data_IF_215576573521
#
_entry.id   IF_215576573521
#
_cell.length_a   1.000
_cell.length_b   1.000
_cell.length_c   1.000
_cell.angle_alpha   90.00
_cell.angle_beta   90.00
_cell.angle_gamma   90.00
#
_symmetry.space_group_name_H-M   'P 1'
#
loop_
_entity.id
_entity.type
_entity.pdbx_description
1 polymer ?
#
# COMPACT_ATOMS: atom_id res chain seq x y z
N UNK A 1 -2.73 -53.37 47.38
CA UNK A 1 -3.97 -52.84 46.91
C UNK A 1 -4.31 -51.31 47.84
N UNK A 2 -3.62 -50.35 47.64
CA UNK A 2 -3.37 -49.03 46.28
C UNK A 2 -4.61 -48.58 46.26
N UNK A 3 -5.26 -47.54 46.88
CA UNK A 3 -5.90 -46.50 45.72
C UNK A 3 -5.26 -45.23 46.60
N UNK A 4 -4.16 -44.72 46.56
CA UNK A 4 -3.92 -42.92 46.71
C UNK A 4 -4.26 -42.09 45.82
N UNK A 5 -5.31 -41.25 45.81
CA UNK A 5 -6.25 -40.03 45.27
C UNK A 5 -4.69 -38.74 45.09
N UNK A 6 -4.46 -38.92 43.75
CA UNK A 6 -3.11 -37.58 43.97
C UNK A 6 -3.78 -36.87 43.11
N UNK A 7 -4.39 -35.49 43.55
CA UNK A 7 -5.14 -34.64 43.26
C UNK A 7 -3.94 -33.67 42.91
N UNK A 8 -3.97 -33.84 41.32
CA UNK A 8 -3.12 -32.31 40.51
C UNK A 8 -4.47 -31.61 39.84
N UNK A 9 -4.28 -30.69 39.86
CA UNK A 9 -4.94 -29.23 39.08
C UNK A 9 -4.80 -27.99 39.10
N UNK A 10 -4.43 -26.99 38.92
CA UNK A 10 -4.44 -25.42 38.95
C UNK A 10 -3.14 -24.60 39.23
N UNK A 11 -2.20 -25.24 38.14
CA UNK A 11 -1.18 -23.88 38.09
C UNK A 11 -1.26 -22.23 38.51
N UNK A 12 -0.37 -22.14 39.14
CA UNK A 12 0.20 -21.06 40.31
C UNK A 12 0.58 -20.16 38.81
N UNK A 13 0.50 -19.02 38.54
CA UNK A 13 1.44 -18.15 37.94
C UNK A 13 1.68 -18.20 36.36
N UNK A 14 0.72 -17.06 35.73
CA UNK A 14 1.10 -16.21 34.97
C UNK A 14 1.15 -14.87 35.40
N UNK A 15 1.12 -14.31 36.28
CA UNK A 15 1.77 -12.79 36.69
C UNK A 15 3.04 -12.38 35.82
N UNK A 16 3.35 -12.32 34.88
CA UNK A 16 4.71 -11.60 34.65
C UNK A 16 4.11 -10.29 34.82
N UNK A 17 4.56 -9.26 35.90
CA UNK A 17 4.84 -8.23 36.17
C UNK A 17 6.12 -7.94 35.31
N UNK A 18 5.13 -6.48 34.53
CA UNK A 18 5.39 -5.52 33.24
C UNK A 18 7.13 -5.10 34.07
N UNK A 19 8.02 -5.65 34.04
CA UNK A 19 9.68 -5.01 34.47
C UNK A 19 9.83 -3.99 33.50
N UNK A 20 9.49 -2.55 33.30
CA UNK A 20 10.08 -1.73 32.99
C UNK A 20 10.53 -0.95 32.26
N UNK A 21 11.75 -2.20 31.44
CA UNK A 21 12.67 -1.20 30.27
C UNK A 21 11.86 -1.63 28.89
N UNK A 22 12.08 -0.18 28.41
CA UNK A 22 11.02 0.18 27.00
C UNK A 22 12.10 -0.78 25.85
N UNK A 23 11.17 -1.87 25.24
CA UNK A 23 11.82 -3.17 24.84
C UNK A 23 12.33 -2.27 23.35
N UNK A 24 13.26 -2.43 22.68
CA UNK A 24 13.25 -2.34 21.84
C UNK A 24 12.81 -2.21 19.99
N UNK A 25 11.59 -1.70 20.13
CA UNK A 25 10.26 -1.50 19.10
C UNK A 25 10.69 -0.87 17.92
N UNK A 26 10.51 -1.27 16.98
CA UNK A 26 10.79 -0.19 15.58
C UNK A 26 9.66 -0.33 14.64
N UNK A 27 9.72 0.95 14.14
CA UNK A 27 8.46 1.00 13.19
C UNK A 27 9.06 0.57 11.56
N UNK A 28 7.74 -0.23 10.88
CA UNK A 28 8.17 -1.00 9.95
C UNK A 28 7.17 -1.30 8.84
N UNK A 29 7.57 -1.35 7.93
CA UNK A 29 6.33 -1.73 6.64
C UNK A 29 6.71 -3.00 5.83
N UNK A 30 5.78 -3.66 5.91
CA UNK A 30 5.88 -5.00 5.03
C UNK A 30 5.72 -4.97 4.46
N UNK A 31 6.61 -5.39 3.29
CA UNK A 31 6.59 -5.89 1.51
C UNK A 31 5.89 -6.70 0.98
N UNK A 32 6.49 -7.61 1.64
CA UNK A 32 6.09 -9.19 0.99
C UNK A 32 6.76 -10.92 2.16
N UNK A 33 6.20 -11.01 1.71
CA UNK A 33 6.54 -12.77 2.81
C UNK A 33 6.13 -13.62 1.12
N UNK A 34 7.19 -14.74 1.37
CA UNK A 34 7.28 -15.57 0.32
C UNK A 34 7.79 -17.36 0.85
N UNK A 35 7.05 -17.94 0.21
CA UNK A 35 8.12 -19.77 0.73
C UNK A 35 8.82 -19.45 -0.27
N UNK A 36 10.12 -19.91 1.01
CA UNK A 36 11.21 -20.20 0.36
C UNK A 36 10.99 -21.63 0.15
N UNK A 37 11.17 -21.66 -1.41
CA UNK A 37 11.46 -23.54 -1.71
C UNK A 37 12.00 -23.11 -3.76
N UNK A 38 12.48 -24.21 -3.96
CA UNK A 38 13.31 -24.34 -4.86
C UNK A 38 12.15 -24.13 -6.07
N UNK A 39 11.44 -24.50 -6.28
CA UNK A 39 9.75 -24.68 -7.06
C UNK A 39 9.62 -22.91 -7.19
N UNK A 40 9.80 -21.99 -6.29
CA UNK A 40 9.26 -21.10 -6.59
C UNK A 40 10.59 -19.84 -6.87
N UNK A 41 12.00 -20.55 -7.16
CA UNK A 41 12.84 -19.59 -7.29
C UNK A 41 13.58 -18.74 -6.44
N UNK A 42 12.41 -19.02 -4.95
CA UNK A 42 13.44 -18.10 -4.22
C UNK A 42 14.16 -18.85 -2.81
N UNK A 43 15.32 -19.12 -2.62
CA UNK A 43 16.07 -19.02 -1.89
C UNK A 43 16.87 -18.68 -1.10
N UNK A 44 17.53 -17.13 -1.89
CA UNK A 44 18.43 -16.69 -0.66
C UNK A 44 17.44 -14.99 -0.64
N UNK A 45 18.44 -14.36 0.16
CA UNK A 45 17.25 -12.72 0.17
C UNK A 45 17.43 -11.92 -1.13
N UNK A 46 18.40 -12.09 -2.01
CA UNK A 46 18.18 -11.59 -3.15
C UNK A 46 17.25 -11.93 -4.08
N UNK A 47 17.07 -13.03 -3.99
CA UNK A 47 16.12 -13.79 -4.81
C UNK A 47 14.50 -13.19 -4.72
N UNK A 48 13.82 -12.64 -3.56
CA UNK A 48 13.09 -12.07 -2.46
C UNK A 48 13.39 -10.46 -3.02
N UNK A 49 14.15 -10.44 -2.96
CA UNK A 49 14.61 -8.42 -3.34
C UNK A 49 14.05 -8.50 -4.78
N UNK A 50 13.99 -9.68 -6.12
CA UNK A 50 14.07 -9.83 -7.12
C UNK A 50 12.94 -9.81 -7.81
N UNK A 51 12.40 -10.61 -7.44
CA UNK A 51 10.95 -11.10 -6.93
C UNK A 51 9.72 -9.58 -6.48
N UNK A 52 10.25 -9.42 -5.28
CA UNK A 52 9.82 -8.03 -4.96
C UNK A 52 9.50 -7.16 -5.81
N UNK A 53 10.92 -6.43 -6.95
CA UNK A 53 10.79 -5.42 -7.60
C UNK A 53 9.93 -5.65 -9.04
N UNK A 54 9.53 -7.47 -9.18
CA UNK A 54 9.09 -7.90 -10.29
C UNK A 54 7.66 -7.81 -10.21
N UNK A 55 7.05 -7.57 -8.74
CA UNK A 55 5.82 -7.76 -8.24
C UNK A 55 5.53 -6.25 -8.17
N UNK A 56 5.85 -5.02 -7.82
CA UNK A 56 5.87 -3.63 -8.38
C UNK A 56 5.90 -3.17 -9.48
N UNK A 57 6.28 -4.06 -10.42
CA UNK A 57 6.34 -3.42 -12.08
C UNK A 57 4.53 -4.25 -12.41
N UNK A 58 4.78 -4.76 -12.05
CA UNK A 58 3.21 -5.70 -12.61
C UNK A 58 2.15 -5.81 -11.94
N UNK A 59 2.06 -5.75 -10.78
CA UNK A 59 0.81 -5.71 -9.85
C UNK A 59 0.56 -4.59 -8.60
N UNK A 60 1.68 -4.13 -8.41
CA UNK A 60 2.02 -3.24 -7.42
C UNK A 60 2.28 -4.22 -5.69
N UNK A 61 3.27 -3.35 -5.13
CA UNK A 61 3.06 -4.15 -3.83
C UNK A 61 2.29 -3.45 -2.78
N UNK A 62 1.46 -4.39 -2.29
CA UNK A 62 0.66 -3.87 -1.14
C UNK A 62 1.33 -3.96 0.34
N UNK A 63 2.18 -2.23 0.77
CA UNK A 63 3.12 -2.53 2.07
C UNK A 63 1.41 -1.63 3.19
N UNK A 64 2.22 -2.98 3.91
CA UNK A 64 1.50 -2.68 5.46
C UNK A 64 2.06 -2.03 6.65
N UNK A 65 2.07 -0.82 7.75
CA UNK A 65 2.59 -0.47 8.43
C UNK A 65 2.35 -1.19 9.86
N UNK A 66 3.61 -1.63 10.27
CA UNK A 66 3.97 -2.46 11.68
C UNK A 66 4.72 -1.89 12.38
N UNK A 67 4.90 -3.18 13.46
CA UNK A 67 6.10 -2.71 14.83
C UNK A 67 7.04 -4.00 14.61
N UNK A 68 7.96 -3.69 14.36
CA UNK A 68 9.02 -5.20 15.43
C UNK A 68 9.64 -4.69 16.66
N UNK A 69 8.70 -5.45 17.60
CA UNK A 69 9.74 -5.72 18.91
C UNK A 69 10.66 -6.98 18.92
N UNK A 70 12.04 -6.44 19.47
CA UNK A 70 12.82 -7.44 20.01
C UNK A 70 12.42 -7.48 21.61
N UNK A 71 12.09 -8.62 21.99
CA UNK A 71 12.02 -9.36 23.53
C UNK A 71 12.66 -10.36 23.97
N UNK A 72 13.09 -10.31 24.71
CA UNK A 72 14.46 -11.65 25.46
C UNK A 72 14.86 -12.38 24.23
N UNK A 73 13.96 -13.30 23.65
CA UNK A 73 14.53 -14.37 23.12
C UNK A 73 13.71 -14.05 21.62
N UNK A 74 12.65 -13.52 21.41
CA UNK A 74 11.76 -13.48 20.77
C UNK A 74 11.75 -11.91 19.79
N UNK A 75 11.26 -12.28 18.24
CA UNK A 75 10.91 -11.02 17.85
C UNK A 75 9.65 -11.21 17.19
N UNK A 76 8.68 -9.99 17.98
CA UNK A 76 7.74 -9.74 17.70
C UNK A 76 7.03 -8.44 16.59
N UNK A 77 6.09 -9.24 15.43
CA UNK A 77 5.79 -8.64 14.94
C UNK A 77 4.02 -8.06 15.30
N UNK A 78 3.93 -6.44 15.31
CA UNK A 78 2.66 -6.06 15.79
C UNK A 78 2.28 -5.10 15.00
N UNK A 79 0.67 -4.98 15.41
CA UNK A 79 -0.27 -4.07 14.82
C UNK A 79 0.03 -2.99 14.84
N UNK A 80 0.24 -1.79 14.32
CA UNK A 80 1.11 -0.70 14.34
C UNK A 80 -0.60 0.39 14.69
N UNK A 81 -1.68 0.06 14.44
CA UNK A 81 -3.08 0.95 14.91
C UNK A 81 -3.37 0.15 16.42
N UNK A 82 -3.04 -1.27 16.90
CA UNK A 82 -3.22 -2.10 18.24
C UNK A 82 -2.85 -2.27 18.90
N UNK A 83 -1.12 -2.25 18.82
CA UNK A 83 -0.07 -2.76 19.58
C UNK A 83 -0.28 -4.16 19.50
N UNK A 84 -1.28 -4.86 19.12
CA UNK A 84 -1.81 -6.20 19.13
C UNK A 84 -0.27 -6.95 18.42
N UNK A 85 0.06 -8.01 19.83
CA UNK A 85 1.26 -8.86 18.83
C UNK A 85 0.27 -10.41 17.67
N UNK A 86 1.44 -10.39 16.41
CA UNK A 86 0.28 -10.72 15.23
C UNK A 86 1.42 -12.00 15.21
N UNK A 87 2.50 -11.92 15.14
CA UNK A 87 3.61 -13.21 15.00
C UNK A 87 5.06 -13.04 16.36
N UNK A 88 4.96 -14.39 16.60
CA UNK A 88 6.20 -14.07 17.56
C UNK A 88 7.18 -15.32 16.68
N UNK A 89 8.06 -15.30 16.48
CA UNK A 89 9.19 -15.86 15.84
C UNK A 89 10.35 -15.91 17.28
N UNK A 90 10.81 -17.19 17.07
CA UNK A 90 11.73 -17.56 18.06
C UNK A 90 13.18 -17.31 17.62
N UNK A 91 13.78 -16.38 18.34
CA UNK A 91 15.05 -16.14 18.17
C UNK A 91 15.37 -17.09 17.08
N UNK A 92 15.97 -18.30 18.20
CA UNK A 92 16.65 -19.32 17.05
C UNK A 92 16.13 -19.34 15.94
N UNK A 93 14.69 -19.59 15.28
CA UNK A 93 13.90 -20.03 14.14
C UNK A 93 14.62 -18.78 13.09
N UNK A 94 15.03 -17.05 13.31
CA UNK A 94 15.63 -16.23 12.53
C UNK A 94 16.76 -16.34 11.64
N UNK A 95 16.74 -16.96 10.56
CA UNK A 95 17.83 -17.40 9.23
C UNK A 95 18.47 -15.74 8.55
N UNK A 96 19.62 -16.37 7.92
CA UNK A 96 19.99 -14.98 7.24
C UNK A 96 19.33 -13.71 7.28
N UNK A 97 19.78 -13.38 8.13
CA UNK A 97 18.83 -11.34 8.63
C UNK A 97 19.54 -10.96 7.95
N UNK A 98 19.74 -10.14 7.10
CA UNK A 98 19.90 -9.13 5.27
C UNK A 98 19.30 -7.70 6.05
N UNK A 99 20.56 -6.98 5.17
CA UNK A 99 19.98 -5.40 4.69
C UNK A 99 20.50 -4.77 3.70
N UNK A 100 19.22 -4.53 2.61
CA UNK A 100 19.86 -3.81 1.72
C UNK A 100 19.19 -2.50 2.10
N UNK A 101 20.65 -2.12 1.48
CA UNK A 101 20.49 -0.28 1.22
C UNK A 101 21.17 0.43 0.07
N UNK A 102 20.41 1.26 -0.34
CA UNK A 102 21.24 2.34 -1.29
C UNK A 102 21.60 3.82 -1.02
N UNK A 103 22.21 4.31 -2.01
CA UNK A 103 23.00 5.56 -1.88
C UNK A 103 21.88 6.66 -2.74
N UNK A 104 21.36 5.77 -3.73
CA UNK A 104 20.40 6.71 -4.53
C UNK A 104 19.45 6.98 -3.87
N UNK A 105 18.82 8.13 -3.57
CA UNK A 105 17.66 9.21 -3.24
C UNK A 105 16.24 8.65 -4.37
N UNK A 106 16.85 8.28 -5.51
CA UNK A 106 15.62 8.12 -6.33
C UNK A 106 14.81 6.18 -5.66
N UNK A 107 15.63 5.95 -5.20
CA UNK A 107 15.43 4.22 -5.49
C UNK A 107 14.06 3.94 -3.84
N UNK A 108 13.72 3.62 -4.24
CA UNK A 108 11.90 3.65 -3.60
C UNK A 108 11.96 2.62 -2.53
N UNK A 109 12.41 1.43 -3.06
CA UNK A 109 13.18 0.83 -2.01
C UNK A 109 14.44 1.03 -0.87
N UNK A 110 14.15 1.33 0.20
CA UNK A 110 15.89 1.64 0.78
C UNK A 110 15.57 1.44 2.03
N UNK A 111 17.00 0.88 2.86
CA UNK A 111 17.02 0.53 4.49
C UNK A 111 15.73 -0.85 4.32
N UNK A 112 15.81 -2.11 3.56
CA UNK A 112 15.06 -2.47 3.31
C UNK A 112 16.11 -3.95 5.08
N UNK A 113 14.98 -4.50 5.31
CA UNK A 113 15.53 -6.12 5.94
C UNK A 113 14.71 -7.29 5.51
N UNK A 114 15.93 -8.31 5.51
CA UNK A 114 15.31 -9.22 4.94
C UNK A 114 15.33 -10.64 5.84
N UNK A 115 14.62 -11.17 6.16
CA UNK A 115 15.11 -12.75 7.09
C UNK A 115 14.47 -13.72 6.45
N UNK A 116 14.59 -15.38 6.69
CA UNK A 116 14.09 -16.45 6.78
C UNK A 116 13.16 -16.75 8.41
N UNK A 117 12.42 -17.53 8.25
CA UNK A 117 12.00 -18.46 9.17
C UNK A 117 11.88 -19.34 9.15
N UNK A 118 12.82 -20.36 9.59
CA UNK A 118 12.65 -21.62 9.89
C UNK A 118 11.42 -22.25 10.72
N UNK A 119 10.63 -23.18 9.78
CA UNK A 119 9.75 -23.99 10.68
C UNK A 119 9.94 -25.27 10.99
N UNK A 120 10.31 -25.76 12.09
CA UNK A 120 10.46 -27.44 11.92
C UNK A 120 8.97 -28.59 11.64
N UNK A 121 8.09 -28.33 11.45
CA UNK A 121 6.98 -28.35 10.88
C UNK A 121 7.25 -28.62 9.31
N UNK A 122 6.99 -29.88 8.61
CA UNK A 122 7.63 -29.89 7.41
C UNK A 122 6.17 -29.77 6.71
N UNK A 123 4.94 -29.53 7.32
CA UNK A 123 3.76 -29.02 6.40
C UNK A 123 3.53 -27.36 6.06
N UNK A 124 5.01 -26.67 6.69
CA UNK A 124 5.05 -25.50 7.13
C UNK A 124 6.34 -25.20 6.42
N UNK A 125 6.36 -24.75 5.38
CA UNK A 125 7.88 -24.62 4.57
C UNK A 125 8.10 -23.39 4.78
N UNK A 126 9.63 -23.17 4.89
CA UNK A 126 10.28 -21.68 5.73
C UNK A 126 9.82 -20.43 4.48
N UNK A 127 9.40 -19.38 5.23
CA UNK A 127 9.54 -18.16 5.14
C UNK A 127 9.97 -16.97 5.04
N UNK A 128 10.30 -16.36 4.07
CA UNK A 128 10.87 -15.05 3.70
C UNK A 128 10.34 -13.72 4.02
N UNK A 129 10.77 -12.90 4.90
CA UNK A 129 9.78 -11.98 5.09
C UNK A 129 10.89 -10.72 4.76
N UNK A 130 10.20 -9.63 3.78
CA UNK A 130 10.78 -8.41 3.75
C UNK A 130 10.03 -7.36 4.03
N UNK A 131 11.05 -6.25 4.49
CA UNK A 131 10.27 -5.09 5.51
C UNK A 131 11.17 -3.74 5.25
N UNK A 132 10.38 -3.12 4.70
CA UNK A 132 11.17 -1.68 4.95
C UNK A 132 11.46 -1.19 5.76
N UNK A 133 12.33 -0.67 6.73
CA UNK A 133 13.14 -0.07 8.03
C UNK A 133 12.18 1.52 8.43
N UNK A 134 11.17 2.03 9.20
CA UNK A 134 11.62 3.07 9.19
C UNK A 134 11.91 4.32 10.44
N UNK A 135 12.28 3.44 11.69
CA UNK A 135 12.51 3.79 12.09
C UNK A 135 14.47 3.78 12.90
N UNK A 136 15.03 2.44 12.40
CA UNK A 136 15.79 2.19 12.75
C UNK A 136 16.56 2.03 11.24
N UNK A 137 18.32 2.03 11.01
CA UNK A 137 19.04 1.08 10.25
C UNK A 137 18.61 -0.11 9.77
N UNK A 138 18.38 -0.96 8.59
CA UNK A 138 18.57 -2.01 8.44
C UNK A 138 19.77 -3.10 8.83
N UNK A 139 20.70 -2.15 8.97
CA UNK A 139 22.07 -2.62 8.87
C UNK A 139 22.45 -2.92 10.70
N UNK A 140 21.29 -2.15 11.16
CA UNK A 140 21.79 -2.13 12.89
C UNK A 140 20.62 -3.40 13.18
N UNK A 141 19.21 -3.64 12.42
CA UNK A 141 18.70 -4.05 13.10
C UNK A 141 19.08 -5.59 12.91
N UNK A 142 19.86 -5.90 11.43
CA UNK A 142 20.11 -7.54 11.26
C UNK A 142 21.44 -7.52 12.32
N UNK A 143 22.41 -6.43 12.92
CA UNK A 143 23.39 -7.35 13.85
C UNK A 143 22.61 -6.92 15.43
N UNK A 144 21.57 -6.75 15.59
CA UNK A 144 20.56 -6.73 16.76
C UNK A 144 19.85 -8.06 16.99
N UNK A 145 19.12 -9.04 15.36
CA UNK A 145 19.08 -9.59 15.06
C UNK A 145 20.17 -11.27 15.30
N UNK A 146 20.91 -10.87 14.84
CA UNK A 146 22.60 -11.91 15.16
C UNK A 146 22.67 -11.83 16.72
N UNK A 147 22.52 -10.36 17.16
CA UNK A 147 23.25 -10.97 18.93
C UNK A 147 22.18 -11.27 19.69
N UNK A 148 20.72 -11.07 19.39
CA UNK A 148 19.25 -11.75 19.53
C UNK A 148 19.59 -13.17 19.91
N UNK A 149 19.80 -13.82 18.10
CA UNK A 149 20.29 -15.76 17.95
C UNK A 149 21.19 -15.88 18.95
N UNK A 150 22.32 -15.16 19.41
CA UNK A 150 23.36 -15.82 20.04
C UNK A 150 22.64 -15.58 21.70
N UNK A 151 21.69 -15.06 22.19
CA UNK A 151 21.34 -15.33 23.53
C UNK A 151 21.42 -13.83 24.19
N UNK A 152 22.02 -13.07 23.50
CA UNK A 152 21.91 -11.71 23.68
C UNK A 152 20.95 -10.96 24.08
N UNK A 153 20.64 -10.61 24.90
CA UNK A 153 18.92 -9.34 25.58
C UNK A 153 19.55 -8.03 25.08
N UNK A 154 18.65 -7.51 24.62
CA UNK A 154 18.30 -5.68 24.10
C UNK A 154 18.03 -5.23 24.99
N UNK A 155 18.13 -4.75 25.56
CA UNK A 155 17.24 -3.44 26.87
C UNK A 155 17.01 -2.05 26.30
N UNK A 156 17.88 -1.58 25.23
CA UNK A 156 17.58 -0.32 25.16
C UNK A 156 17.96 -0.22 23.09
N UNK A 157 16.71 0.78 22.32
CA UNK A 157 16.74 1.04 21.15
C UNK A 157 17.80 1.60 20.67
N UNK A 158 18.39 1.36 20.03
CA UNK A 158 19.62 2.52 19.27
C UNK A 158 18.33 3.67 18.21
N UNK A 159 19.36 4.67 19.14
CA UNK A 159 18.44 6.50 18.64
C UNK A 159 18.73 6.15 17.12
N UNK A 160 17.28 6.79 16.21
CA UNK A 160 17.23 6.75 14.81
C UNK A 160 18.41 7.48 14.25
N UNK A 161 19.01 6.74 13.22
CA UNK A 161 20.38 7.40 12.38
C UNK A 161 19.69 7.63 11.08
N UNK A 162 18.02 7.10 11.13
CA UNK A 162 17.54 7.04 9.64
C UNK A 162 17.55 9.15 9.11
N UNK A 163 18.11 10.06 7.81
CA UNK A 163 17.73 11.31 7.99
C UNK A 163 15.93 11.12 7.53
N UNK A 164 15.59 11.85 7.84
CA UNK A 164 14.33 12.56 7.35
C UNK A 164 13.96 12.45 6.02
N UNK A 165 13.01 11.66 5.40
CA UNK A 165 12.63 11.66 4.32
C UNK A 165 12.56 12.79 3.34
N UNK A 166 13.17 13.56 2.98
CA UNK A 166 13.40 14.41 1.74
C UNK A 166 12.27 14.82 1.08
N UNK A 167 10.86 15.15 1.64
CA UNK A 167 9.30 15.19 1.08
C UNK A 167 9.31 17.26 0.76
N UNK A 168 10.71 17.40 -0.08
CA UNK A 168 10.96 18.72 -0.91
C UNK A 168 10.68 18.85 -2.40
N UNK A 169 9.28 19.39 -2.42
CA UNK A 169 9.95 19.40 -4.65
C UNK A 169 11.16 20.52 -4.38
N UNK A 170 11.74 20.17 -5.43
CA UNK A 170 12.90 20.60 -5.68
C UNK A 170 12.38 22.17 -6.08
N UNK A 171 13.34 23.42 -5.30
CA UNK A 171 12.69 24.99 -5.91
C UNK A 171 13.02 25.26 -7.03
N UNK A 172 12.11 25.74 -7.85
CA UNK A 172 12.06 26.50 -9.18
C UNK A 172 12.98 27.49 -8.75
N UNK A 173 14.39 27.10 -9.73
CA UNK A 173 15.35 28.14 -10.11
C UNK A 173 14.44 29.29 -10.52
N UNK A 174 14.43 30.48 -10.47
CA UNK A 174 13.59 31.41 -10.99
C UNK A 174 15.18 32.26 -11.80
N UNK A 175 15.53 31.93 -12.53
CA UNK A 175 16.18 32.67 -12.63
C UNK A 175 16.49 34.15 -13.73
N UNK A 176 16.76 35.41 -12.63
CA UNK A 176 16.40 36.47 -12.51
C UNK A 176 16.96 36.87 -13.30
N UNK A 177 17.12 37.66 -14.92
CA UNK A 177 17.75 38.69 -15.41
C UNK A 177 18.09 39.67 -15.36
N UNK A 178 19.50 40.20 -14.36
CA UNK A 178 20.03 41.20 -14.19
C UNK A 178 20.28 42.16 -15.41
N UNK A 179 19.64 43.64 -14.69
CA UNK A 179 20.07 44.38 -15.90
C UNK A 179 21.43 45.27 -16.15
N UNK A 180 22.28 45.37 -16.90
CA UNK A 180 22.78 46.73 -17.40
C UNK A 180 22.65 47.13 -19.15
N UNK A 181 23.03 48.43 -19.16
CA UNK A 181 22.61 48.98 -19.93
C UNK A 181 23.67 49.62 -21.21
N UNK A 182 23.34 50.16 -21.81
CA UNK A 182 23.84 51.01 -23.25
C UNK A 182 24.40 50.29 -24.63
N UNK A 183 23.08 50.32 -25.73
CA UNK A 183 23.55 51.39 -26.78
C UNK A 183 23.63 51.45 -27.95
N UNK A 184 23.34 51.37 -29.18
CA UNK A 184 22.25 53.04 -29.68
C UNK A 184 21.69 52.44 -31.14
N UNK A 185 21.03 53.32 -31.10
CA UNK A 185 20.25 53.42 -32.75
C UNK A 185 20.40 52.52 -33.88
N UNK A 186 19.19 51.69 -34.42
CA UNK A 186 18.43 52.09 -35.79
C UNK A 186 16.97 51.98 -35.62
N UNK A 187 16.62 52.77 -36.33
CA UNK A 187 14.68 52.92 -36.41
C UNK A 187 14.27 52.07 -37.60
N UNK A 188 12.93 51.89 -37.40
CA UNK A 188 12.11 51.57 -38.51
C UNK A 188 10.68 51.11 -37.92
N UNK A 189 9.80 52.44 -38.06
CA UNK A 189 8.71 52.58 -38.03
C UNK A 189 7.65 51.34 -38.47
N UNK A 190 6.92 50.33 -37.79
CA UNK A 190 5.50 49.73 -38.57
C UNK A 190 4.87 49.08 -37.18
N UNK A 191 4.07 50.10 -36.82
CA UNK A 191 2.77 49.92 -36.22
C UNK A 191 1.74 48.26 -36.55
N UNK A 192 1.15 47.61 -36.16
CA UNK A 192 0.09 46.45 -36.65
C UNK A 192 0.57 45.83 -35.87
N UNK A 193 -0.53 44.67 -35.41
CA UNK A 193 -0.85 43.19 -34.90
C UNK A 193 0.25 42.55 -33.71
N UNK A 194 -0.47 43.08 -32.58
CA UNK A 194 0.02 41.92 -31.23
C UNK A 194 -1.14 40.24 -32.12
N UNK A 195 -0.43 39.21 -32.34
CA UNK A 195 -0.98 37.94 -32.96
C UNK A 195 -1.09 37.50 -31.77
N UNK A 196 -2.29 37.53 -31.13
CA UNK A 196 -2.54 36.13 -29.95
C UNK A 196 -2.09 34.79 -30.80
N UNK A 197 -1.03 34.42 -30.26
CA UNK A 197 -0.66 33.33 -30.00
C UNK A 197 -0.26 32.33 -29.27
N UNK A 198 -0.10 32.92 -28.24
CA UNK A 198 0.21 32.39 -26.27
C UNK A 198 -1.30 31.12 -26.14
N UNK A 199 -2.07 31.43 -26.94
CA UNK A 199 -3.44 31.05 -26.12
C UNK A 199 -3.44 29.68 -26.66
N UNK A 200 -3.15 28.72 -27.37
CA UNK A 200 -2.89 27.73 -27.81
C UNK A 200 -2.14 26.86 -27.20
N UNK A 201 -0.93 26.91 -27.23
CA UNK A 201 0.43 26.47 -26.38
C UNK A 201 0.09 26.29 -24.67
N UNK A 202 -0.97 27.21 -24.16
CA UNK A 202 -1.34 27.20 -22.51
C UNK A 202 -2.74 26.19 -22.53
N UNK A 203 -2.99 25.87 -23.59
CA UNK A 203 -4.55 24.88 -23.92
C UNK A 203 -4.09 23.56 -23.77
N UNK A 204 -2.92 23.08 -24.42
CA UNK A 204 -2.34 22.02 -24.95
C UNK A 204 -1.73 21.61 -23.65
N UNK A 205 -1.16 22.26 -23.14
CA UNK A 205 -0.77 21.69 -21.59
C UNK A 205 -1.96 21.57 -20.58
N UNK A 206 -2.88 22.43 -20.64
CA UNK A 206 -3.96 21.97 -19.72
C UNK A 206 -4.54 20.79 -19.85
N UNK A 207 -4.89 19.98 -21.16
CA UNK A 207 -5.17 18.92 -21.72
C UNK A 207 -3.96 17.90 -21.20
N UNK A 208 -2.85 18.08 -21.49
CA UNK A 208 -2.13 17.10 -21.08
C UNK A 208 -1.71 16.78 -19.52
N UNK A 209 -2.15 17.58 -19.09
CA UNK A 209 -2.57 17.92 -17.66
C UNK A 209 -3.79 16.37 -16.92
N UNK A 210 -4.79 16.98 -17.33
CA UNK A 210 -5.58 16.39 -17.14
C UNK A 210 -5.34 14.94 -18.10
N UNK A 211 -4.86 14.42 -18.82
CA UNK A 211 -4.77 13.23 -19.03
C UNK A 211 -3.56 12.39 -18.16
N UNK A 212 -2.70 13.22 -17.72
CA UNK A 212 -1.62 12.62 -16.58
C UNK A 212 -3.11 12.43 -15.76
N UNK A 213 -3.44 13.44 -14.99
CA UNK A 213 -4.32 12.94 -13.95
C UNK A 213 -5.66 11.70 -14.39
N UNK A 214 -5.85 11.79 -15.17
CA UNK A 214 -6.54 10.59 -15.25
C UNK A 214 -6.36 9.22 -15.66
N UNK A 215 -5.12 8.97 -15.68
CA UNK A 215 -3.99 7.84 -15.63
C UNK A 215 -3.43 7.71 -14.68
N UNK A 216 -3.19 8.45 -13.61
CA UNK A 216 -3.08 8.99 -12.40
C UNK A 216 -4.34 7.77 -11.87
N UNK A 217 -5.56 8.53 -12.15
CA UNK A 217 -6.86 7.96 -11.15
C UNK A 217 -7.03 6.42 -11.93
N UNK A 218 -6.66 5.73 -13.05
CA UNK A 218 -7.08 4.54 -13.47
C UNK A 218 -5.97 3.61 -12.50
N UNK A 219 -4.45 4.73 -12.61
CA UNK A 219 -4.01 3.52 -11.90
C UNK A 219 -3.91 3.34 -10.20
N UNK A 220 -4.52 4.15 -9.51
CA UNK A 220 -4.91 3.87 -8.04
C UNK A 220 -5.78 2.71 -8.30
N UNK A 221 -7.11 3.43 -9.13
CA UNK A 221 -8.24 2.28 -9.20
C UNK A 221 -7.89 0.97 -9.33
N UNK A 222 -6.54 0.36 -10.12
CA UNK A 222 -6.39 -0.42 -10.29
C UNK A 222 -5.67 -1.22 -9.46
N UNK A 223 -4.53 -0.31 -8.68
CA UNK A 223 -4.04 -0.89 -7.67
C UNK A 223 -4.87 -0.96 -6.22
N UNK A 224 -5.91 -0.45 -5.93
CA UNK A 224 -6.95 -0.49 -4.89
C UNK A 224 -7.55 -1.93 -5.51
N UNK A 225 -8.04 -2.66 -6.77
CA UNK A 225 -8.63 -3.80 -7.20
C UNK A 225 -7.51 -4.79 -6.94
N UNK A 226 -6.54 -4.58 -6.89
CA UNK A 226 -5.02 -5.93 -6.85
C UNK A 226 -4.86 -5.68 -5.38
N UNK A 227 -5.36 -5.11 -4.52
CA UNK A 227 -5.16 -5.45 -3.70
C UNK A 227 -6.57 -6.30 -2.48
N UNK A 228 -7.61 -5.37 -3.20
CA UNK A 228 -8.83 -6.46 -2.60
C UNK A 228 -8.53 -7.99 -3.29
N UNK A 229 -8.07 -8.01 -4.42
CA UNK A 229 -8.05 -9.70 -4.93
C UNK A 229 -6.94 -9.89 -3.43
N UNK A 230 -5.94 -9.68 -3.59
CA UNK A 230 -4.81 -10.06 -2.48
C UNK A 230 -5.58 -10.49 -1.51
N UNK A 231 -6.29 -9.39 -0.31
CA UNK A 231 -6.40 -9.77 0.93
C UNK A 231 -8.00 -11.10 0.53
N UNK A 232 -8.66 -10.80 -0.99
CA UNK A 232 -9.46 -11.89 -0.79
C UNK A 232 -8.83 -13.21 -0.78
N UNK A 233 -7.68 -13.28 -1.57
CA UNK A 233 -6.60 -14.47 -1.53
C UNK A 233 -6.18 -15.30 -0.38
N UNK A 234 -5.69 -13.98 0.53
CA UNK A 234 -5.40 -14.40 1.46
C UNK A 234 -6.38 -14.97 2.50
N UNK A 235 -7.24 -14.79 2.45
CA UNK A 235 -8.71 -15.05 3.07
C UNK A 235 -9.33 -16.68 2.97
N UNK A 236 -8.96 -16.83 1.97
CA UNK A 236 -9.09 -18.49 0.81
C UNK A 236 -7.89 -19.18 1.37
N UNK A 237 -6.76 -18.78 1.44
CA UNK A 237 -5.34 -19.29 1.99
C UNK A 237 -5.96 -19.95 3.38
N UNK A 238 -5.81 -18.77 4.25
CA UNK A 238 -6.29 -18.89 5.96
C UNK A 238 -7.49 -19.58 5.98
N UNK A 239 -8.44 -19.94 5.03
CA UNK A 239 -9.36 -21.01 5.60
C UNK A 239 -9.07 -22.50 5.12
N UNK A 240 -8.14 -22.45 3.84
CA UNK A 240 -7.46 -23.81 3.95
C UNK A 240 -6.44 -24.40 4.40
N UNK A 241 -6.06 -23.04 5.23
CA UNK A 241 -5.25 -23.65 6.21
C UNK A 241 -5.76 -24.17 7.40
N UNK A 242 -6.58 -23.80 8.35
CA UNK A 242 -7.61 -23.85 8.65
C UNK A 242 -8.27 -25.13 8.67
N UNK A 243 -8.61 -25.35 7.46
CA UNK A 243 -9.34 -26.53 7.69
C UNK A 243 -8.73 -28.30 7.41
N UNK A 244 -6.96 -28.18 7.17
CA UNK A 244 -6.48 -28.93 7.16
C UNK A 244 -6.22 -29.32 8.42
N UNK A 245 -6.10 -28.51 9.56
CA UNK A 245 -5.75 -28.53 10.61
C UNK A 245 -6.65 -29.57 11.78
N UNK A 246 -6.30 -30.33 12.70
CA UNK A 246 -7.00 -30.82 13.63
C UNK A 246 -7.25 -29.98 14.89
N UNK A 247 -5.88 -29.15 15.27
CA UNK A 247 -6.19 -28.51 16.14
C UNK A 247 -6.80 -26.87 16.12
N UNK A 248 -6.94 -26.44 16.86
CA UNK A 248 -7.72 -24.76 16.83
C UNK A 248 -6.97 -23.62 17.39
N UNK A 249 -5.31 -23.79 17.50
CA UNK A 249 -3.99 -23.31 17.83
C UNK A 249 -3.48 -23.06 16.23
N UNK A 250 -3.30 -21.11 16.36
CA UNK A 250 -3.01 -20.49 15.45
C UNK A 250 -1.39 -21.24 15.66
N UNK A 251 -1.13 -21.13 13.99
CA UNK A 251 0.37 -21.52 14.03
C UNK A 251 0.80 -20.21 12.99
N UNK A 252 2.37 -20.51 12.74
CA UNK A 252 3.45 -19.54 12.25
C UNK A 252 2.55 -19.15 11.18
N UNK A 253 2.94 -17.76 10.92
CA UNK A 253 2.17 -17.41 9.40
C UNK A 253 0.84 -16.70 9.61
N UNK A 254 -0.03 -17.57 10.44
CA UNK A 254 -1.56 -17.28 10.23
C UNK A 254 -1.52 -15.60 10.71
N UNK A 255 -0.58 -14.90 11.82
CA UNK A 255 -0.80 -14.05 12.09
C UNK A 255 -0.74 -13.06 11.03
N UNK A 256 0.10 -13.23 10.42
CA UNK A 256 0.37 -12.13 9.15
C UNK A 256 -0.32 -12.33 7.74
N UNK A 257 -0.95 -13.69 7.58
CA UNK A 257 -1.85 -13.79 6.80
C UNK A 257 -3.42 -12.92 6.85
N UNK A 258 -4.09 -13.20 8.42
CA UNK A 258 -5.29 -12.60 8.96
C UNK A 258 -5.09 -10.86 8.86
N UNK A 259 -3.63 -10.44 8.87
CA UNK A 259 -3.53 -9.01 8.71
C UNK A 259 -3.83 -8.96 7.24
N UNK A 260 -3.36 -9.91 6.05
CA UNK A 260 -3.57 -9.47 4.80
C UNK A 260 -4.99 -9.53 4.37
N UNK A 261 -5.46 -10.14 5.12
CA UNK A 261 -7.43 -10.67 5.54
C UNK A 261 -8.19 -8.93 6.16
N UNK A 262 -7.40 -8.44 6.02
CA UNK A 262 -8.03 -7.15 6.55
C UNK A 262 -8.31 -6.28 5.59
N UNK A 263 -9.44 -6.09 5.50
CA UNK A 263 -10.20 -5.37 4.11
C UNK A 263 -9.51 -3.76 4.50
N UNK A 264 -9.56 -3.17 2.84
CA UNK A 264 -9.37 -1.53 3.06
C UNK A 264 -10.08 -0.83 4.09
N UNK A 265 -9.48 0.48 4.94
CA UNK A 265 -9.86 0.89 5.75
C UNK A 265 -10.81 2.06 4.76
N UNK A 266 -11.83 2.31 5.74
CA UNK A 266 -13.42 3.19 4.82
C UNK A 266 -12.56 4.22 4.06
N UNK A 267 -12.23 4.86 4.45
CA UNK A 267 -11.52 6.19 3.99
C UNK A 267 -10.72 6.05 2.31
N UNK A 268 -9.95 4.28 2.46
CA UNK A 268 -9.74 4.55 0.93
C UNK A 268 -10.64 3.82 -0.34
N UNK A 269 -11.54 3.56 0.44
CA UNK A 269 -13.05 3.44 -0.29
C UNK A 269 -13.56 4.57 -0.88
N UNK A 270 -13.70 5.72 0.10
CA UNK A 270 -13.88 6.60 -0.06
C UNK A 270 -13.08 7.19 -1.39
N UNK A 271 -11.37 7.65 -0.99
CA UNK A 271 -11.03 8.09 -2.00
C UNK A 271 -10.65 7.54 -3.32
N UNK A 272 -11.22 6.26 -3.50
CA UNK A 272 -11.36 5.58 -4.52
C UNK A 272 -12.98 6.07 -5.32
N UNK A 273 -13.47 6.29 -4.49
CA UNK A 273 -14.85 6.01 -5.37
C UNK A 273 -14.64 8.06 -5.66
N UNK A 274 -13.57 9.01 -4.90
CA UNK A 274 -13.46 10.24 -5.43
C UNK A 274 -12.92 10.16 -6.81
N UNK A 275 -12.30 9.04 -6.63
CA UNK A 275 -11.42 9.08 -8.26
C UNK A 275 -12.22 8.58 -9.36
N UNK A 276 -12.88 8.02 -9.32
CA UNK A 276 -14.54 7.51 -10.20
C UNK A 276 -15.00 8.59 -10.67
N UNK A 277 -15.35 9.00 -9.93
CA UNK A 277 -16.77 10.60 -10.09
C UNK A 277 -15.32 11.64 -10.68
N UNK A 278 -13.78 11.69 -10.28
CA UNK A 278 -12.91 12.45 -10.82
C UNK A 278 -12.47 12.26 -11.97
N UNK A 279 -12.41 10.91 -12.40
CA UNK A 279 -12.19 10.12 -14.44
C UNK A 279 -13.65 10.62 -14.67
N UNK A 280 -14.59 10.39 -14.31
CA UNK A 280 -15.77 10.11 -15.22
C UNK A 280 -15.68 12.49 -15.77
N UNK A 281 -16.02 12.81 -14.94
CA UNK A 281 -15.34 14.41 -15.11
C UNK A 281 -14.24 14.96 -16.21
N UNK A 282 -12.62 14.15 -16.19
CA UNK A 282 -11.98 14.42 -16.90
C UNK A 282 -12.46 13.43 -18.43
N UNK A 283 -13.35 12.21 -18.26
CA UNK A 283 -13.41 11.64 -19.62
C UNK A 283 -14.90 12.74 -20.32
N UNK A 284 -15.69 13.21 -19.65
CA UNK A 284 -16.50 14.33 -20.45
C UNK A 284 -15.13 15.52 -20.86
N UNK A 285 -14.68 15.90 -20.04
CA UNK A 285 -14.01 17.37 -20.45
C UNK A 285 -12.80 17.00 -21.87
N UNK A 286 -12.41 15.93 -21.84
CA UNK A 286 -11.59 15.61 -22.64
C UNK A 286 -12.09 14.61 -24.04
N UNK A 287 -13.17 13.91 -24.07
CA UNK A 287 -14.11 13.64 -24.79
C UNK A 287 -13.92 13.80 -26.46
N UNK A 288 -13.32 14.71 -26.63
CA UNK A 288 -13.24 15.34 -27.96
C UNK A 288 -11.42 15.20 -28.45
N UNK A 289 -10.63 14.55 -27.32
CA UNK A 289 -8.94 14.31 -27.33
C UNK A 289 -8.37 13.53 -27.40
N UNK A 290 -9.30 12.15 -26.89
CA UNK A 290 -8.93 10.80 -26.44
C UNK A 290 -10.31 10.53 -27.15
N UNK A 291 -9.26 9.02 -28.21
CA UNK A 291 -9.36 8.68 -29.29
C UNK A 291 -9.29 6.54 -29.11
N UNK A 292 -8.42 6.54 -28.79
CA UNK A 292 -7.93 4.66 -28.41
C UNK A 292 -7.47 4.83 -27.21
N UNK A 293 -8.71 3.92 -26.48
CA UNK A 293 -10.13 3.89 -26.39
C UNK A 293 -10.33 5.37 -25.84
N UNK A 294 -11.95 5.52 -26.52
CA UNK A 294 -12.39 6.52 -26.77
C UNK A 294 -12.95 6.95 -25.36
N UNK A 295 -13.62 7.96 -24.99
CA UNK A 295 -14.40 8.30 -23.86
C UNK A 295 -15.47 7.24 -23.35
N UNK A 296 -16.80 7.33 -23.99
CA UNK A 296 -17.62 6.19 -24.10
C UNK A 296 -16.76 4.35 -23.36
N UNK A 297 -16.04 4.35 -24.43
CA UNK A 297 -14.91 2.64 -23.68
C UNK A 297 -14.45 3.25 -23.03
N UNK A 298 -13.81 4.05 -22.24
CA UNK A 298 -13.14 4.23 -20.95
C UNK A 298 -14.17 4.46 -19.88
N UNK A 299 -15.33 4.59 -20.37
CA UNK A 299 -16.88 4.82 -19.01
C UNK A 299 -17.14 3.46 -18.98
N UNK A 300 -16.91 2.42 -19.78
CA UNK A 300 -17.56 1.06 -20.18
C UNK A 300 -16.18 0.46 -18.87
N UNK A 301 -15.12 0.65 -19.30
CA UNK A 301 -14.25 -0.19 -18.45
C UNK A 301 -14.19 0.43 -17.26
N UNK A 302 -14.48 1.60 -16.54
CA UNK A 302 -14.72 2.17 -15.32
C UNK A 302 -15.87 1.39 -14.82
N UNK A 303 -16.88 0.96 -15.18
CA UNK A 303 -18.05 0.29 -14.74
C UNK A 303 -17.61 -0.94 -13.94
N UNK A 304 -17.06 -1.81 -14.97
CA UNK A 304 -16.44 -2.79 -14.21
C UNK A 304 -15.70 -2.97 -12.73
N UNK A 305 -14.75 -2.32 -12.37
CA UNK A 305 -14.21 -1.80 -11.54
C UNK A 305 -14.93 -1.23 -10.00
N UNK A 306 -15.46 0.17 -10.94
CA UNK A 306 -17.03 0.43 -10.12
C UNK A 306 -17.59 -0.62 -9.20
N UNK A 307 -18.29 -1.48 -9.86
CA UNK A 307 -19.40 -2.57 -9.46
C UNK A 307 -18.39 -3.49 -8.17
N UNK A 308 -17.52 -3.90 -8.71
CA UNK A 308 -16.49 -4.76 -7.54
C UNK A 308 -16.21 -3.86 -6.58
N UNK A 309 -15.56 -2.86 -6.69
CA UNK A 309 -15.43 -1.80 -5.58
C UNK A 309 -16.74 -1.43 -4.96
N UNK A 310 -17.91 -1.56 -5.00
CA UNK A 310 -19.37 -1.56 -4.41
C UNK A 310 -19.15 -2.50 -3.52
N UNK A 311 -19.19 -3.60 -4.67
CA UNK A 311 -19.64 -4.92 -3.78
C UNK A 311 -18.88 -4.88 -2.31
N UNK A 312 -17.45 -5.31 -3.01
CA UNK A 312 -16.63 -5.10 -1.77
C UNK A 312 -16.68 -4.50 -0.69
N UNK A 313 -17.09 -2.72 -0.91
CA UNK A 313 -17.35 -1.91 0.16
C UNK A 313 -18.89 -2.38 1.03
N UNK A 314 -19.37 -3.00 0.14
CA UNK A 314 -20.78 -3.61 1.08
C UNK A 314 -20.67 -4.63 1.81
N UNK A 315 -19.64 -5.89 1.11
CA UNK A 315 -19.62 -6.78 2.09
C UNK A 315 -18.79 -6.61 3.05
N UNK A 316 -17.68 -5.30 3.13
CA UNK A 316 -17.13 -4.70 4.43
C UNK A 316 -17.58 -3.80 5.23
N UNK A 317 -18.82 -3.14 5.13
CA UNK A 317 -18.94 -2.32 5.26
C UNK A 317 -20.45 -2.10 4.97
N UNK A 318 -21.59 -3.08 5.74
CA UNK A 318 -23.00 -3.36 5.51
C UNK A 318 -23.64 -1.97 5.70
N UNK A 319 -23.60 -1.51 6.98
CA UNK A 319 -24.19 -0.36 7.16
C UNK A 319 -23.41 1.11 6.94
N UNK A 320 -22.55 1.03 6.37
CA UNK A 320 -22.30 2.51 5.72
C UNK A 320 -22.60 2.68 4.41
N UNK A 321 -22.96 2.48 3.49
CA UNK A 321 -23.40 2.82 2.17
C UNK A 321 -22.50 3.51 1.84
N UNK A 322 -21.42 3.48 2.16
CA UNK A 322 -20.22 4.37 1.12
C UNK A 322 -20.48 5.31 -0.01
N UNK A 323 -20.60 4.29 -1.14
CA UNK A 323 -20.86 4.80 -2.40
C UNK A 323 -21.61 6.43 -2.00
N UNK A 324 -22.77 6.38 -1.25
CA UNK A 324 -23.89 6.99 -0.97
C UNK A 324 -23.24 8.55 -0.28
N UNK A 325 -21.87 8.36 0.56
CA UNK A 325 -21.20 9.47 1.46
C UNK A 325 -20.29 9.80 0.79
N UNK A 326 -20.23 9.85 -0.77
CA UNK A 326 -19.01 10.53 -1.09
C UNK A 326 -19.38 11.54 -2.42
N UNK A 327 -19.48 12.75 -1.76
CA UNK A 327 -20.02 13.76 -2.12
C UNK A 327 -19.11 14.97 -3.23
N UNK A 328 -17.91 14.83 -2.48
CA UNK A 328 -16.99 15.54 -3.16
C UNK A 328 -15.79 14.50 -4.10
N UNK A 329 -15.16 15.09 -5.95
CA UNK A 329 -15.83 16.10 -6.41
C UNK A 329 -17.62 15.56 -6.89
N UNK A 330 -18.08 16.85 -7.26
CA UNK A 330 -19.42 16.44 -7.30
C UNK A 330 -19.53 15.27 -9.41
N UNK A 331 -20.01 15.30 -9.98
CA UNK A 331 -20.25 15.00 -11.47
C UNK A 331 -20.43 16.43 -12.19
N UNK A 332 -19.71 16.60 -13.33
CA UNK A 332 -20.27 17.81 -14.17
C UNK A 332 -21.37 17.63 -15.05
N UNK A 333 -22.20 18.50 -15.10
CA UNK A 333 -23.05 18.25 -16.22
C UNK A 333 -23.00 17.67 -17.29
N UNK A 334 -21.81 18.00 -18.00
CA UNK A 334 -21.06 17.13 -19.25
C UNK A 334 -20.91 15.47 -18.83
N UNK A 335 -20.62 15.13 -17.74
CA UNK A 335 -20.11 14.50 -17.24
C UNK A 335 -21.44 13.36 -16.93
N UNK A 336 -22.58 13.83 -16.25
CA UNK A 336 -23.95 13.22 -15.89
C UNK A 336 -24.66 13.17 -17.40
N UNK A 337 -24.31 14.20 -18.38
CA UNK A 337 -24.52 13.73 -19.76
C UNK A 337 -23.94 12.76 -20.67
N UNK A 338 -22.55 12.75 -20.54
CA UNK A 338 -21.51 11.64 -20.90
C UNK A 338 -22.72 10.33 -20.73
N UNK A 339 -22.40 10.25 -19.27
CA UNK A 339 -23.16 9.25 -18.57
C UNK A 339 -24.34 8.52 -19.37
N UNK A 340 -25.41 9.77 -19.26
CA UNK A 340 -26.47 9.11 -19.43
C UNK A 340 -26.62 8.88 -21.47
N UNK A 341 -25.84 8.53 -21.78
CA UNK A 341 -25.45 8.45 -22.87
C UNK A 341 -24.80 6.95 -23.61
N UNK A 342 -24.06 6.94 -22.79
CA UNK A 342 -23.21 5.34 -23.00
C UNK A 342 -23.02 4.48 -22.43
N UNK A 343 -23.87 4.50 -21.05
CA UNK A 343 -24.27 3.22 -20.28
C UNK A 343 -25.18 2.55 -20.16
N UNK A 344 -24.78 1.03 -20.76
CA UNK A 344 -25.74 0.41 -20.31
C UNK A 344 -26.94 0.29 -19.12
N UNK A 345 -28.05 -0.44 -19.82
CA UNK A 345 -29.50 -0.40 -18.21
C UNK A 345 -28.93 -1.25 -17.29
N UNK A 346 -27.93 -1.95 -17.50
CA UNK A 346 -26.97 -2.76 -16.08
C UNK A 346 -26.20 -1.79 -15.45
N UNK A 347 -25.67 -1.04 -16.15
CA UNK A 347 -24.54 0.22 -15.78
C UNK A 347 -25.24 1.19 -15.09
N UNK A 348 -26.19 1.58 -15.53
CA UNK A 348 -27.67 2.71 -15.28
C UNK A 348 -27.92 2.24 -13.82
N UNK A 349 -28.56 1.10 -13.79
CA UNK A 349 -29.02 0.72 -12.04
C UNK A 349 -28.11 0.56 -11.37
N UNK A 350 -26.92 0.32 -11.62
CA UNK A 350 -25.25 0.66 -10.70
C UNK A 350 -25.56 1.91 -10.51
N UNK A 351 -25.24 2.96 -11.35
CA UNK A 351 -24.53 4.45 -10.66
C UNK A 351 -25.99 4.89 -10.07
N UNK A 352 -27.49 4.66 -10.51
CA UNK A 352 -28.71 5.20 -9.51
C UNK A 352 -28.01 4.65 -8.38
N UNK A 353 -27.57 3.33 -8.00
CA UNK A 353 -27.81 2.64 -6.57
C UNK A 353 -26.93 3.54 -5.73
N UNK A 354 -25.53 4.12 -6.16
CA UNK A 354 -24.96 5.17 -5.70
C UNK A 354 -25.46 6.40 -5.16
N UNK A 355 -26.55 6.76 -5.00
CA UNK A 355 -27.38 8.19 -4.55
C UNK A 355 -26.84 9.11 -4.87
N UNK A 356 -28.20 9.90 -4.66
CA UNK A 356 -27.62 11.46 -4.90
C UNK A 356 -26.59 12.25 -5.44
N UNK A 357 -25.11 11.88 -4.71
CA UNK A 357 -24.45 12.82 -4.75
C UNK A 357 -23.60 12.44 -5.99
N UNK A 358 -23.88 11.22 -6.60
CA UNK A 358 -23.45 10.73 -8.17
C UNK A 358 -24.51 11.54 -9.46
N UNK A 359 -25.52 12.26 -9.19
CA UNK A 359 -26.66 12.39 -10.14
C UNK A 359 -26.76 13.95 -10.03
N UNK A 360 -26.67 14.29 -8.88
CA UNK A 360 -26.39 15.58 -8.99
C UNK A 360 -26.02 16.65 -9.24
N UNK A 361 -25.37 17.34 -10.32
CA UNK A 361 -24.37 17.38 -11.05
C UNK A 361 -23.93 19.31 -10.53
N UNK A 362 -22.90 19.39 -10.15
CA UNK A 362 -22.41 20.96 -9.49
C UNK A 362 -22.54 21.65 -10.53
#
# INVERSE_FOLDING_TARGET
MAYRSNGYSGDEMDRYRDEGGDKPTYLMEHLATFTVTKETGIMYPADGMRRLLQLEKTNGIWSQKMQLCLDRSWVLIMDYETGSVMERFPANSIQEPTAFTSHDPMEMYNNILVFNVANSNPAHPPEMHIFQCQSISALDLVEDLKQLRMGKTLTRSRKSSIPPPSHKPPPHNVINPSRDPRGDYHGSDSELTANNDDSSSTTSEKYERDVTILNHCFDDIEKFIARLQHAAAAARELERRRRSRKSKKRDMGDGMLTMRTKPPPEKEFIDIFQKFKLSFNLLAKLKAHIHDPNAPELVHFLFTPLALIVEASHDTYPDSQLPRKVVSPLLTREAVNLLMNCVTSKETELWHSLGNAWLIPR
#
